data_IF_238656116625
#
_entry.id   IF_238656116625
#
_cell.length_a   1.000
_cell.length_b   1.000
_cell.length_c   1.000
_cell.angle_alpha   90.00
_cell.angle_beta   90.00
_cell.angle_gamma   90.00
#
_symmetry.space_group_name_H-M   'P 1'
#
loop_
_entity.id
_entity.type
_entity.pdbx_description
1 polymer ?
#
# COMPACT_ATOMS: atom_id res chain seq x y z
N UNK A 1 -1.37 0.88 21.01
CA UNK A 1 -2.18 -0.05 20.51
C UNK A 1 -2.83 0.84 19.40
N UNK A 2 -3.74 0.54 19.02
CA UNK A 2 -4.43 0.80 18.01
C UNK A 2 -6.02 0.84 18.81
N UNK A 3 -6.59 2.01 19.63
CA UNK A 3 -7.43 2.06 20.44
C UNK A 3 -9.22 1.71 19.98
N UNK A 4 -9.18 0.49 19.08
CA UNK A 4 -10.22 0.53 18.49
C UNK A 4 -11.24 -0.23 19.54
N UNK A 5 -11.81 0.62 19.95
CA UNK A 5 -13.07 0.53 21.42
C UNK A 5 -14.59 0.27 20.58
N UNK A 6 -15.51 -0.51 20.95
CA UNK A 6 -16.60 -0.82 20.15
C UNK A 6 -17.50 0.02 20.69
N UNK A 7 -17.91 1.16 19.71
CA UNK A 7 -19.09 1.67 20.38
C UNK A 7 -20.07 1.34 20.29
N UNK A 8 -21.09 1.76 21.38
CA UNK A 8 -21.98 1.24 21.44
C UNK A 8 -23.28 1.15 20.66
N UNK A 9 -24.07 0.10 20.21
CA UNK A 9 -24.88 -0.25 19.50
C UNK A 9 -24.47 -0.48 17.59
N UNK A 10 -23.03 -0.63 17.79
CA UNK A 10 -22.33 -1.01 16.66
C UNK A 10 -22.25 -2.36 16.99
N UNK A 11 -22.78 -3.30 15.89
CA UNK A 11 -22.60 -4.70 15.94
C UNK A 11 -21.50 -4.91 15.34
N UNK A 12 -20.53 -6.31 15.73
CA UNK A 12 -19.25 -6.91 15.94
C UNK A 12 -18.53 -7.06 14.75
N UNK A 13 -19.27 -7.37 13.24
CA UNK A 13 -18.75 -7.10 12.05
C UNK A 13 -18.38 -5.51 11.82
N UNK A 14 -19.02 -4.69 11.89
CA UNK A 14 -18.65 -3.53 11.55
C UNK A 14 -17.88 -3.04 12.30
N UNK A 15 -17.39 -3.19 13.84
CA UNK A 15 -16.11 -3.12 14.35
C UNK A 15 -15.27 -3.38 13.57
N UNK A 16 -15.30 -4.68 13.38
CA UNK A 16 -13.77 -5.60 12.70
C UNK A 16 -13.77 -4.91 11.11
N UNK A 17 -14.79 -4.76 10.78
CA UNK A 17 -14.51 -3.90 9.60
C UNK A 17 -13.35 -2.81 9.44
N UNK A 18 -13.85 -1.73 10.70
CA UNK A 18 -13.13 -0.87 10.68
C UNK A 18 -11.54 -0.91 11.57
N UNK A 19 -11.76 -1.77 12.33
CA UNK A 19 -10.56 -2.22 12.94
C UNK A 19 -9.46 -2.96 11.52
N UNK A 20 -9.73 -3.39 10.53
CA UNK A 20 -8.85 -4.14 9.75
C UNK A 20 -8.44 -3.27 8.64
N UNK A 21 -9.88 -1.98 8.57
CA UNK A 21 -9.43 -1.07 7.58
C UNK A 21 -8.27 -0.28 8.57
N UNK A 22 -8.60 0.21 9.40
CA UNK A 22 -7.35 0.62 10.36
C UNK A 22 -5.84 0.68 10.12
N UNK A 23 -6.01 -1.29 10.47
CA UNK A 23 -4.48 -1.86 10.16
C UNK A 23 -4.01 -1.87 8.60
N UNK A 24 -5.36 -1.80 7.79
CA UNK A 24 -4.39 -1.67 6.21
C UNK A 24 -3.68 -0.18 6.63
N UNK A 25 -4.51 0.86 6.32
CA UNK A 25 -4.24 2.33 6.50
C UNK A 25 -2.69 2.57 7.23
N UNK A 26 -2.95 2.14 8.17
CA UNK A 26 -1.55 2.30 9.11
C UNK A 26 -0.44 1.54 8.88
N UNK A 27 -0.22 0.64 7.79
CA UNK A 27 0.61 0.06 7.35
C UNK A 27 1.48 -1.00 8.21
N UNK A 28 0.92 -1.09 9.55
CA UNK A 28 1.16 -1.51 10.51
C UNK A 28 2.13 -3.04 10.62
N UNK A 29 0.72 -3.75 9.57
CA UNK A 29 1.10 -5.23 9.14
C UNK A 29 1.94 -5.43 7.95
N UNK A 30 2.42 -4.08 7.24
CA UNK A 30 3.69 -4.35 6.44
C UNK A 30 4.41 -3.94 7.19
N UNK A 31 4.55 -3.27 8.18
CA UNK A 31 6.08 -2.68 8.90
C UNK A 31 6.28 -3.72 9.37
N UNK A 32 5.26 -4.91 10.00
CA UNK A 32 5.68 -5.78 10.81
C UNK A 32 6.12 -7.17 9.90
N UNK A 33 6.17 -7.28 8.96
CA UNK A 33 5.86 -8.38 7.56
C UNK A 33 7.66 -7.64 6.84
N UNK A 34 7.27 -6.59 7.04
CA UNK A 34 8.95 -5.73 6.47
C UNK A 34 10.16 -5.70 7.36
N UNK A 35 10.30 -5.90 9.16
CA UNK A 35 10.77 -5.70 10.12
C UNK A 35 11.36 -7.58 10.23
N UNK A 36 10.16 -8.41 9.71
CA UNK A 36 10.65 -9.80 10.32
C UNK A 36 11.73 -10.42 10.11
N UNK A 37 12.54 -10.13 8.65
CA UNK A 37 13.57 -10.50 8.41
C UNK A 37 14.74 -9.11 8.55
N UNK A 38 15.78 -9.71 8.47
CA UNK A 38 16.85 -8.46 8.17
C UNK A 38 17.11 -8.48 7.03
N UNK A 39 16.70 -7.43 6.27
CA UNK A 39 16.88 -6.72 4.89
C UNK A 39 18.31 -5.99 4.53
N UNK A 40 19.43 -6.73 3.49
CA UNK A 40 20.54 -6.34 3.26
C UNK A 40 20.21 -4.88 2.78
N UNK A 41 20.93 -3.85 2.90
CA UNK A 41 20.89 -2.22 2.15
C UNK A 41 21.00 -2.64 0.37
N UNK A 42 20.35 -2.16 -0.24
CA UNK A 42 20.46 -1.93 -1.75
C UNK A 42 21.42 -1.33 -2.04
N UNK A 43 22.23 -2.31 -3.12
CA UNK A 43 23.56 -1.29 -3.87
C UNK A 43 22.92 -0.62 -4.36
N UNK A 44 23.81 0.79 -4.78
CA UNK A 44 24.12 1.50 -5.78
C UNK A 44 23.57 0.91 -7.06
N UNK A 45 23.98 -0.36 -7.88
CA UNK A 45 23.54 -0.76 -8.79
C UNK A 45 21.92 -0.97 -8.89
N UNK A 46 21.65 -1.54 -7.87
CA UNK A 46 20.27 -2.41 -8.02
C UNK A 46 19.03 -0.62 -7.60
N UNK A 47 19.72 -0.09 -6.81
CA UNK A 47 18.65 1.33 -6.54
C UNK A 47 18.32 2.39 -8.46
N UNK A 48 19.62 1.83 -8.98
CA UNK A 48 19.36 2.37 -10.35
C UNK A 48 18.19 2.00 -11.16
N UNK A 49 18.53 0.65 -11.35
CA UNK A 49 18.09 -0.27 -12.15
C UNK A 49 16.41 -0.34 -11.23
N UNK A 50 16.20 -0.52 -10.02
CA UNK A 50 14.71 0.12 -9.16
C UNK A 50 14.22 1.31 -9.78
N UNK A 51 14.90 2.76 -10.14
CA UNK A 51 14.25 3.67 -10.37
C UNK A 51 13.80 3.60 -11.83
N UNK A 52 14.97 3.54 -13.10
CA UNK A 52 14.25 3.47 -14.01
C UNK A 52 13.21 2.18 -14.60
N UNK A 53 13.17 1.00 -14.15
CA UNK A 53 11.58 0.86 -14.22
C UNK A 53 10.90 1.24 -13.67
N UNK A 54 10.83 1.58 -12.43
CA UNK A 54 9.65 2.82 -11.65
C UNK A 54 9.42 4.05 -12.59
N UNK A 55 9.95 4.24 -13.38
CA UNK A 55 9.83 5.24 -14.73
C UNK A 55 9.40 4.85 -15.90
N UNK A 56 9.80 3.88 -16.18
CA UNK A 56 9.20 3.32 -17.45
C UNK A 56 7.63 2.63 -17.09
N UNK A 57 7.43 1.94 -15.96
CA UNK A 57 5.91 1.80 -15.53
C UNK A 57 5.01 3.04 -15.10
N UNK A 58 5.86 3.87 -15.13
CA UNK A 58 4.98 5.51 -15.16
C UNK A 58 4.76 5.97 -16.11
N UNK A 59 5.51 5.72 -17.24
CA UNK A 59 5.07 6.07 -18.96
C UNK A 59 4.09 5.19 -18.96
N UNK A 60 4.42 4.09 -19.25
CA UNK A 60 3.18 3.05 -19.60
C UNK A 60 2.10 3.49 -18.95
N UNK A 61 1.95 3.51 -17.44
CA UNK A 61 0.63 3.71 -16.90
C UNK A 61 -0.21 5.18 -17.43
N UNK A 62 0.74 6.29 -17.63
CA UNK A 62 0.33 7.09 -18.06
C UNK A 62 -0.21 7.37 -19.48
N UNK A 63 0.47 6.95 -20.37
CA UNK A 63 0.01 6.23 -21.96
C UNK A 63 -1.46 5.22 -21.96
N UNK A 64 -1.43 4.23 -20.58
CA UNK A 64 -2.51 3.20 -21.06
C UNK A 64 -4.27 4.19 -20.01
N UNK A 65 -3.75 5.75 -19.77
CA UNK A 65 -4.61 6.06 -18.96
C UNK A 65 -5.25 7.09 -20.08
N UNK A 66 -4.26 7.62 -21.30
CA UNK A 66 -4.61 8.90 -21.94
C UNK A 66 -5.35 8.18 -23.00
N UNK A 67 -5.37 6.84 -23.17
CA UNK A 67 -5.82 5.49 -24.41
C UNK A 67 -7.03 5.23 -23.92
N UNK A 68 -7.25 5.52 -22.21
CA UNK A 68 -8.63 4.76 -21.82
C UNK A 68 -8.55 3.09 -21.28
N UNK A 69 -7.19 2.65 -21.69
CA UNK A 69 -7.42 1.45 -21.03
C UNK A 69 -6.51 1.25 -20.07
N UNK A 70 -6.83 1.99 -19.12
CA UNK A 70 -6.06 1.46 -17.60
C UNK A 70 -7.20 2.84 -16.59
N UNK A 71 -8.50 2.66 -15.77
CA UNK A 71 -9.39 2.87 -15.31
C UNK A 71 -8.69 4.25 -14.28
N UNK A 72 -9.28 5.11 -14.28
CA UNK A 72 -8.40 6.42 -13.26
C UNK A 72 -8.68 5.97 -11.59
N UNK A 73 -9.93 4.98 -11.45
CA UNK A 73 -10.24 4.62 -10.22
C UNK A 73 -8.82 4.22 -9.39
N UNK A 74 -7.80 3.27 -10.25
CA UNK A 74 -6.67 2.84 -10.14
C UNK A 74 -5.68 3.45 -9.27
N UNK A 75 -6.07 4.98 -8.83
CA UNK A 75 -4.64 5.78 -8.69
C UNK A 75 -4.59 5.58 -7.27
N UNK A 76 -3.27 4.73 -7.12
CA UNK A 76 -3.08 5.24 -5.56
C UNK A 76 -2.05 6.16 -5.11
N UNK A 77 -2.95 6.98 -4.14
CA UNK A 77 -1.97 8.49 -3.83
C UNK A 77 -1.30 8.08 -3.09
#
# INVERSE_FOLDING_TARGET
>A
MADFKRKPGESFESFLRKFKKGLKNGKRLEKARAQQHLKPKKTKQAQKKYALTSLELSKKNEYLRKTGKLPESTMRS
#
